data_IF_910304092003
#
_entry.id   IF_910304092003
#
_cell.length_a   1.000
_cell.length_b   1.000
_cell.length_c   1.000
_cell.angle_alpha   90.00
_cell.angle_beta   90.00
_cell.angle_gamma   90.00
#
_symmetry.space_group_name_H-M   'P 1'
#
loop_
_entity.id
_entity.type
_entity.pdbx_description
1 polymer ?
#
# COMPACT_ATOMS: atom_id res chain seq x y z
N UNK A 1 -14.50 -5.62 2.56
CA UNK A 1 -13.80 -5.97 1.03
C UNK A 1 -13.77 -4.76 0.45
N UNK A 2 -14.92 -3.78 -0.15
CA UNK A 2 -14.78 -2.45 -0.63
C UNK A 2 -14.27 -1.49 -0.23
N UNK A 3 -13.85 -1.29 1.61
CA UNK A 3 -13.00 -0.83 2.46
C UNK A 3 -11.94 -0.46 2.31
N UNK A 4 -11.12 -1.81 2.05
CA UNK A 4 -9.93 -1.68 2.13
C UNK A 4 -9.32 -1.32 0.75
N UNK A 5 -10.13 -1.67 -0.94
CA UNK A 5 -9.72 -0.51 -1.47
C UNK A 5 -9.57 0.42 -1.87
N UNK A 6 -10.95 1.08 -1.25
CA UNK A 6 -10.96 2.53 -0.77
C UNK A 6 -10.11 3.00 -0.17
N UNK A 7 -9.23 2.38 0.95
CA UNK A 7 -8.63 2.47 2.07
C UNK A 7 -7.36 2.83 1.68
N UNK A 8 -6.79 2.06 0.37
CA UNK A 8 -5.76 2.06 -0.20
C UNK A 8 -5.77 3.33 -1.27
N UNK A 9 -7.01 4.03 -1.79
CA UNK A 9 -6.83 4.83 -2.61
C UNK A 9 -6.66 6.08 -1.82
N UNK A 10 -7.33 5.89 -1.00
CA UNK A 10 -6.75 6.97 -0.05
C UNK A 10 -5.84 7.35 0.68
N UNK A 11 -4.64 6.76 0.91
CA UNK A 11 -3.39 6.23 1.38
C UNK A 11 -2.60 6.90 0.15
N UNK A 12 -2.86 6.44 -0.91
CA UNK A 12 -2.36 6.71 -1.85
C UNK A 12 -2.44 8.17 -2.80
N UNK A 13 -3.31 8.48 -2.35
CA UNK A 13 -3.79 10.32 -3.10
C UNK A 13 -3.23 11.20 -1.84
N UNK A 14 -3.20 11.07 -0.69
CA UNK A 14 -3.26 11.61 0.63
C UNK A 14 -1.34 11.68 1.08
N UNK A 15 -0.77 10.52 0.30
CA UNK A 15 0.64 10.27 0.32
C UNK A 15 0.79 11.13 -0.99
N UNK A 16 0.36 11.31 -2.33
CA UNK A 16 0.77 11.84 -3.26
C UNK A 16 1.04 13.07 -3.45
N UNK A 17 -0.47 14.06 -2.36
CA UNK A 17 -0.80 15.05 -2.23
C UNK A 17 0.16 15.71 -0.77
N UNK A 18 0.69 15.16 -0.24
CA UNK A 18 1.00 15.72 1.49
C UNK A 18 2.53 15.20 1.68
N UNK A 19 2.89 13.98 1.18
CA UNK A 19 4.39 13.44 1.10
C UNK A 19 5.71 13.78 0.14
N UNK A 20 4.94 14.58 -1.27
CA UNK A 20 5.79 15.15 -1.77
C UNK A 20 6.93 16.64 -1.86
N UNK A 21 8.13 16.36 -1.19
CA UNK A 21 8.59 17.99 -1.08
C UNK A 21 9.18 18.02 -2.21
N UNK A 22 9.57 19.27 -2.78
CA UNK A 22 10.98 19.84 -3.19
C UNK A 22 11.48 19.18 -4.06
N UNK A 23 12.22 18.13 -3.20
CA UNK A 23 13.04 16.87 -3.84
C UNK A 23 12.76 15.91 -3.92
N UNK A 24 11.14 15.40 -4.12
CA UNK A 24 10.36 14.34 -4.06
C UNK A 24 10.00 13.91 -2.48
N UNK A 25 10.48 12.46 -2.41
CA UNK A 25 9.86 11.87 -0.86
C UNK A 25 11.13 11.97 -0.02
N UNK A 26 11.45 12.33 0.46
CA UNK A 26 12.89 12.39 0.45
C UNK A 26 12.74 11.72 2.29
N UNK A 27 11.90 10.84 2.67
CA UNK A 27 11.96 10.21 3.92
C UNK A 27 12.99 9.27 3.77
N UNK A 28 13.34 8.82 5.01
CA UNK A 28 14.89 7.95 5.29
C UNK A 28 14.10 6.72 5.54
N UNK A 29 13.08 6.08 6.11
CA UNK A 29 12.27 4.78 6.08
C UNK A 29 11.03 4.80 6.11
N UNK A 30 10.74 3.32 5.89
CA UNK A 30 8.66 3.67 6.07
C UNK A 30 8.10 3.91 6.97
N UNK A 31 8.89 3.41 8.21
CA UNK A 31 8.11 3.68 9.85
C UNK A 31 8.18 5.58 9.55
N UNK A 32 9.07 6.00 9.14
CA UNK A 32 9.62 7.70 9.20
C UNK A 32 8.01 8.14 8.14
N UNK A 33 7.74 8.11 6.91
CA UNK A 33 7.19 7.84 5.86
C UNK A 33 5.25 7.48 6.17
N UNK A 34 5.18 6.57 7.00
CA UNK A 34 3.42 6.28 7.76
C UNK A 34 3.47 6.94 8.64
N UNK A 35 4.65 6.75 9.13
CA UNK A 35 4.29 7.89 10.42
C UNK A 35 3.79 9.12 10.66
N UNK A 36 4.12 9.85 9.19
CA UNK A 36 4.11 11.39 9.16
C UNK A 36 2.93 11.39 8.69
N UNK A 37 2.05 10.12 7.88
CA UNK A 37 1.10 9.87 7.37
C UNK A 37 -0.13 10.10 8.20
N UNK A 38 0.20 8.98 9.52
CA UNK A 38 -0.75 9.04 10.73
C UNK A 38 -0.35 10.75 11.00
N UNK A 39 0.22 10.68 11.66
CA UNK A 39 0.51 12.03 12.26
C UNK A 39 -0.58 13.21 11.88
N UNK A 40 -0.52 13.21 10.12
CA UNK A 40 -0.83 14.21 9.24
C UNK A 40 -2.51 14.08 9.06
N UNK A 41 -3.07 12.72 10.23
CA UNK A 41 -4.10 12.40 10.37
C UNK A 41 -4.65 12.40 8.81
N UNK A 42 -3.99 11.40 8.02
CA UNK A 42 -4.20 11.41 6.94
C UNK A 42 -4.45 9.78 6.38
N UNK A 43 -4.53 9.24 7.12
CA UNK A 43 -4.82 7.41 6.67
C UNK A 43 -6.59 7.56 7.19
N UNK A 44 -6.91 6.31 6.97
CA UNK A 44 -8.53 6.00 6.60
C UNK A 44 -8.84 5.71 8.12
N UNK A 45 -9.83 6.21 8.42
CA UNK A 45 -10.21 6.10 10.17
C UNK A 45 -10.59 4.30 10.58
N UNK A 46 -10.85 3.71 9.34
CA UNK A 46 -11.05 2.30 9.97
C UNK A 46 -10.36 1.80 10.28
N UNK A 47 -8.97 1.94 9.75
CA UNK A 47 -7.66 1.18 9.96
C UNK A 47 -7.11 1.36 11.61
N UNK A 48 -6.68 0.67 11.65
CA UNK A 48 -5.87 0.66 13.54
C UNK A 48 -4.47 1.07 13.31
N UNK A 49 -4.43 1.82 13.93
CA UNK A 49 -3.17 2.69 14.54
C UNK A 49 -2.74 2.28 15.68
N UNK A 50 -1.46 2.00 15.75
CA UNK A 50 -0.53 1.50 17.10
C UNK A 50 0.74 2.41 17.38
N UNK A 51 0.77 2.77 18.99
CA UNK A 51 1.72 3.39 18.56
C UNK A 51 1.42 4.71 19.12
N UNK A 52 2.06 5.94 19.21
CA UNK A 52 1.78 7.59 19.75
C UNK A 52 1.79 7.95 18.57
N UNK A 53 0.70 8.61 18.01
CA UNK A 53 0.22 9.58 16.70
C UNK A 53 1.05 10.83 16.21
N UNK A 54 1.54 11.02 17.68
CA UNK A 54 2.06 12.47 17.85
C UNK A 54 3.79 12.09 17.74
N UNK A 55 4.53 11.17 17.45
CA UNK A 55 5.97 10.50 17.58
C UNK A 55 6.20 10.12 16.12
N UNK A 56 5.76 10.52 15.22
CA UNK A 56 5.92 10.70 13.91
C UNK A 56 7.01 8.93 13.12
N UNK A 57 6.46 8.07 14.25
CA UNK A 57 6.77 6.26 14.11
C UNK A 57 5.44 5.28 14.43
N UNK A 58 4.44 6.04 14.50
CA UNK A 58 3.78 5.33 14.45
C UNK A 58 3.13 4.54 13.53
N UNK A 59 2.19 3.35 13.94
CA UNK A 59 2.37 1.87 12.30
C UNK A 59 0.63 1.71 12.49
N UNK A 60 0.51 1.53 11.28
CA UNK A 60 -1.09 1.47 10.82
C UNK A 60 -0.80 -0.19 10.27
N UNK A 61 -2.58 -0.35 10.28
CA UNK A 61 -3.05 -2.45 10.02
C UNK A 61 -3.85 -1.90 9.13
N UNK A 62 -4.06 -3.25 8.11
CA UNK A 62 -5.17 -3.31 7.89
C UNK A 62 -6.15 -4.34 8.81
N UNK A 63 -7.48 -4.59 7.99
CA UNK A 63 -8.48 -5.26 8.73
C UNK A 63 -8.26 -6.64 9.41
N UNK A 64 -7.20 -7.26 8.41
CA UNK A 64 -6.76 -8.48 8.96
C UNK A 64 -5.14 -8.59 9.56
N UNK A 65 -4.84 -7.80 10.19
CA UNK A 65 -4.01 -7.06 11.16
C UNK A 65 -2.60 -7.46 10.41
N UNK A 66 -2.42 -7.11 9.25
CA UNK A 66 -1.32 -6.88 8.31
C UNK A 66 -0.54 -5.92 8.46
N UNK A 67 0.67 -5.51 8.44
CA UNK A 67 1.30 -4.47 8.38
C UNK A 67 0.70 -3.22 6.81
N UNK A 68 0.77 -1.75 7.51
CA UNK A 68 0.85 -1.12 6.38
C UNK A 68 1.10 -0.28 6.22
N UNK A 69 2.36 0.05 5.07
CA UNK A 69 3.43 1.11 5.37
C UNK A 69 3.45 1.55 4.04
N UNK A 70 3.92 2.98 4.00
CA UNK A 70 4.01 3.69 3.41
C UNK A 70 5.98 3.82 2.78
N UNK A 71 6.39 3.70 1.91
CA UNK A 71 8.33 3.78 1.66
C UNK A 71 8.09 4.30 0.35
N UNK A 72 9.10 5.62 0.25
CA UNK A 72 9.64 6.09 -0.43
C UNK A 72 10.30 5.04 -1.57
N UNK A 73 10.29 5.27 -2.75
CA UNK A 73 10.93 4.25 -3.97
C UNK A 73 11.78 5.32 -5.18
N UNK A 74 12.72 4.68 -5.44
CA UNK A 74 13.41 5.35 -6.16
C UNK A 74 12.94 4.71 -7.65
N UNK A 75 12.57 6.03 -8.38
CA UNK A 75 11.56 5.43 -9.97
C UNK A 75 12.89 6.65 -10.61
N UNK A 76 13.10 5.66 -11.34
CA UNK A 76 14.50 6.33 -12.76
C UNK A 76 15.74 6.69 -11.81
N UNK A 77 15.61 6.53 -10.58
CA UNK A 77 17.29 6.78 -9.92
C UNK A 77 17.38 8.32 -9.21
N UNK A 78 15.98 8.28 -9.35
CA UNK A 78 15.81 10.03 -8.23
C UNK A 78 14.35 9.35 -7.56
N UNK A 79 14.69 9.96 -5.79
CA UNK A 79 12.90 9.49 -5.11
C UNK A 79 11.65 10.00 -5.21
N UNK A 80 11.62 9.71 -6.47
CA UNK A 80 9.75 10.86 -6.86
C UNK A 80 8.99 9.42 -6.65
N UNK A 81 8.99 8.60 -6.03
CA UNK A 81 7.94 7.18 -6.46
C UNK A 81 7.60 7.12 -5.15
N UNK A 82 6.92 6.54 -4.51
CA UNK A 82 6.74 5.80 -3.14
C UNK A 82 6.16 4.60 -3.35
N UNK A 83 5.83 3.58 -2.55
CA UNK A 83 5.27 2.17 -2.55
C UNK A 83 3.95 2.41 -1.49
N UNK A 84 2.83 1.73 -2.22
CA UNK A 84 1.65 0.93 -0.21
C UNK A 84 1.48 0.00 -0.12
N UNK A 85 2.58 -0.83 0.67
CA UNK A 85 2.74 -1.89 1.03
C UNK A 85 1.58 -2.67 1.85
N UNK A 86 1.10 -3.77 2.00
CA UNK A 86 -0.19 -4.30 2.40
C UNK A 86 -0.33 -5.80 3.20
N UNK A 87 0.21 -6.24 4.03
CA UNK A 87 0.29 -7.66 4.44
C UNK A 87 -0.68 -8.49 4.99
N UNK A 88 -0.17 -9.68 4.86
CA UNK A 88 -1.54 -10.49 5.88
C UNK A 88 -2.68 -10.43 4.90
N UNK A 89 -2.77 -10.18 3.03
CA UNK A 89 -4.01 -9.94 2.39
C UNK A 89 -4.46 -11.57 2.39
N UNK A 90 -5.98 -11.77 2.93
CA UNK A 90 -6.59 -13.13 2.52
C UNK A 90 -6.72 -13.28 0.97
N UNK A 91 -6.63 -14.57 0.57
CA UNK A 91 -6.43 -14.85 -0.82
C UNK A 91 -7.66 -14.59 -1.76
N UNK A 92 -9.02 -14.09 -1.21
CA UNK A 92 -9.89 -13.65 -2.06
C UNK A 92 -9.72 -12.02 -1.64
N UNK A 93 -9.64 -11.60 -0.83
CA UNK A 93 -9.35 -9.73 -0.71
C UNK A 93 -7.93 -9.21 -1.47
N UNK A 94 -6.75 -10.21 -1.84
CA UNK A 94 -6.03 -9.95 -2.99
C UNK A 94 -6.30 -10.36 -4.27
N UNK A 95 -7.33 -11.06 -4.60
CA UNK A 95 -7.78 -10.88 -6.18
C UNK A 95 -8.40 -9.83 -6.52
N UNK A 96 -9.40 -9.59 -5.59
CA UNK A 96 -10.58 -8.34 -5.02
C UNK A 96 -9.84 -6.80 -5.34
N UNK A 97 -8.75 -6.76 -4.63
CA UNK A 97 -7.66 -5.50 -4.48
C UNK A 97 -7.13 -5.47 -5.55
N UNK A 98 -6.09 -6.39 -6.08
CA UNK A 98 -5.36 -6.56 -7.15
C UNK A 98 -6.04 -5.62 -8.48
N UNK A 99 -7.15 -6.27 -8.76
CA UNK A 99 -7.98 -6.06 -10.02
C UNK A 99 -8.71 -5.22 -10.11
N UNK A 100 -9.20 -4.26 -8.53
CA UNK A 100 -10.03 -3.26 -8.70
C UNK A 100 -8.90 -2.25 -8.80
N UNK A 101 -7.66 -2.21 -7.86
CA UNK A 101 -6.64 -1.03 -7.93
C UNK A 101 -5.95 -1.20 -9.65
N UNK A 102 -5.94 -2.06 -9.94
CA UNK A 102 -5.82 -2.15 -11.50
C UNK A 102 -6.74 -1.30 -12.59
N UNK A 103 -7.92 -1.19 -12.17
CA UNK A 103 -8.64 -0.46 -12.98
C UNK A 103 -8.43 1.04 -12.83
N UNK A 104 -8.20 1.33 -11.74
CA UNK A 104 -8.19 2.77 -10.67
C UNK A 104 -7.42 3.52 -11.72
N UNK A 105 -6.08 2.86 -12.08
CA UNK A 105 -5.01 4.03 -13.28
C UNK A 105 -3.77 4.20 -11.65
N UNK A 106 -4.52 4.66 -11.00
CA UNK A 106 -3.41 5.31 -9.65
C UNK A 106 -2.25 4.69 -9.65
N UNK A 107 -1.98 3.68 -9.87
CA UNK A 107 -0.78 2.83 -9.53
C UNK A 107 0.67 2.62 -11.17
N UNK A 108 1.21 2.84 -10.81
CA UNK A 108 2.50 2.41 -11.82
C UNK A 108 2.51 0.90 -11.87
N UNK A 109 2.64 0.48 -11.05
CA UNK A 109 3.18 -1.32 -10.66
C UNK A 109 2.19 -1.69 -9.35
N UNK A 110 1.97 -3.01 -9.75
CA UNK A 110 0.63 -3.92 -8.75
C UNK A 110 2.29 -5.11 -8.82
N UNK A 111 2.37 -5.26 -7.66
CA UNK A 111 3.24 -6.65 -6.92
C UNK A 111 2.26 -7.38 -6.26
N UNK A 112 2.21 -8.79 -6.51
CA UNK A 112 1.35 -9.82 -5.87
C UNK A 112 2.71 -10.55 -4.77
N UNK A 113 2.78 -10.72 -4.09
CA UNK A 113 3.70 -11.64 -3.47
C UNK A 113 5.72 -11.10 -4.16
N UNK A 114 5.12 -12.42 -4.60
CA UNK A 114 6.70 -12.02 -5.58
C UNK A 114 6.75 -11.55 -7.10
N UNK A 115 5.63 -11.87 -7.72
CA UNK A 115 5.00 -11.13 -8.89
C UNK A 115 4.94 -9.95 -9.34
N UNK A 116 6.10 -8.65 -9.78
CA UNK A 116 5.50 -8.03 -10.47
C UNK A 116 5.21 -7.46 -11.95
N UNK A 117 3.89 -6.57 -11.68
CA UNK A 117 3.25 -5.86 -12.84
C UNK A 117 3.63 -4.85 -13.00
N UNK A 118 4.88 -4.45 -13.69
CA UNK A 118 5.62 -3.14 -14.05
C UNK A 118 4.69 -2.25 -14.87
N UNK A 119 3.63 -2.35 -15.59
CA UNK A 119 2.72 -1.98 -15.96
C UNK A 119 1.23 -1.15 -15.24
N UNK A 120 1.11 -1.76 -14.44
CA UNK A 120 0.04 -1.51 -13.08
C UNK A 120 -1.15 -2.05 -13.60
N UNK A 121 -1.15 -3.23 -14.04
CA UNK A 121 -2.38 -3.78 -14.93
C UNK A 121 -2.34 -5.68 -14.07
N UNK A 122 -3.65 -5.89 -13.98
CA UNK A 122 -3.26 -6.96 -13.42
C UNK A 122 -5.02 -7.19 -13.71
N UNK A 123 -5.03 -8.67 -14.39
CA UNK A 123 -6.10 -9.41 -14.57
C UNK A 123 -6.67 -10.35 -13.72
N UNK A 124 -8.20 -10.74 -13.27
CA UNK A 124 -8.44 -11.80 -12.82
C UNK A 124 -7.52 -12.94 -12.45
N UNK A 125 -7.54 -13.18 -13.84
CA UNK A 125 -6.74 -14.45 -14.31
C UNK A 125 -5.40 -14.50 -13.89
N UNK A 126 -4.92 -13.46 -13.70
CA UNK A 126 -3.66 -13.58 -12.69
C UNK A 126 -3.11 -13.59 -11.76
N UNK A 127 -4.29 -12.46 -11.02
CA UNK A 127 -4.32 -12.45 -9.75
C UNK A 127 -4.88 -14.16 -9.25
N UNK A 128 -5.43 -14.65 -9.65
CA UNK A 128 -6.46 -16.06 -9.00
C UNK A 128 -5.22 -17.08 -9.01
N UNK A 129 -4.15 -16.55 -9.97
CA UNK A 129 -2.99 -17.71 -9.99
C UNK A 129 -1.66 -17.49 -8.83
N UNK A 130 -1.61 -15.99 -8.71
CA UNK A 130 -0.24 -15.23 -7.87
C UNK A 130 -1.02 -15.22 -6.64
N UNK A 131 -2.58 -15.32 -5.88
CA UNK A 131 -2.69 -14.87 -4.69
C UNK A 131 -2.79 -16.09 -4.11
N UNK A 132 -2.36 -16.74 -2.70
CA UNK A 132 -1.69 -18.08 -2.38
C UNK A 132 -2.88 -18.10 -1.48
N UNK A 133 -3.30 -18.85 -1.66
CA UNK A 133 -4.48 -19.86 -0.18
C UNK A 133 -4.22 -19.69 1.01
N UNK A 134 -5.09 -18.79 2.21
CA UNK A 134 -4.97 -18.72 3.53
C UNK A 134 -4.51 -19.97 4.57
N UNK A 135 -3.93 -19.00 5.60
CA UNK A 135 -3.05 -20.28 6.23
C UNK A 135 -3.88 -20.23 7.39
N UNK A 136 -5.18 -21.21 7.55
CA UNK A 136 -6.24 -21.52 8.11
C UNK A 136 -6.90 -20.01 8.13
N UNK A 137 -7.32 -19.60 9.40
CA UNK A 137 -7.79 -17.74 9.24
C UNK A 137 -7.25 -16.69 8.64
N UNK A 138 -5.26 -16.96 8.85
CA UNK A 138 -4.91 -15.81 8.44
C UNK A 138 -4.40 -15.74 7.20
N UNK A 139 -4.43 -14.26 6.52
CA UNK A 139 -3.81 -14.29 5.21
C UNK A 139 -2.68 -14.22 4.80
N UNK A 140 -1.87 -14.48 3.68
CA UNK A 140 -0.83 -14.86 3.44
C UNK A 140 0.31 -13.91 2.25
N UNK A 141 -0.81 -13.30 1.67
CA UNK A 141 -0.45 -12.14 0.79
C UNK A 141 0.08 -11.20 1.05
N UNK A 142 1.06 -10.76 -0.02
CA UNK A 142 1.62 -9.48 0.12
C UNK A 142 1.18 -8.58 -1.29
N UNK A 143 0.50 -7.73 -0.93
CA UNK A 143 0.12 -6.69 -1.85
C UNK A 143 1.59 -5.13 -2.42
N UNK A 144 1.76 -4.76 -2.70
CA UNK A 144 2.73 -3.79 -2.98
C UNK A 144 2.68 -2.94 -4.42
N UNK A 145 1.72 -1.34 -3.64
CA UNK A 145 1.19 -0.40 -5.06
C UNK A 145 2.84 -0.06 -5.39
N UNK A 146 3.05 0.58 -6.43
CA UNK A 146 4.08 1.21 -7.02
C UNK A 146 3.76 2.48 -7.44
N UNK A 147 4.14 3.83 -7.28
CA UNK A 147 3.30 5.04 -7.38
C UNK A 147 4.73 5.88 -7.78
N UNK A 148 5.00 6.29 -9.10
CA UNK A 148 5.68 7.10 -9.43
C UNK A 148 4.81 8.79 -9.33
N UNK A 149 6.20 9.27 -8.90
CA UNK A 149 5.66 10.91 -9.14
C UNK A 149 6.30 11.81 -10.04
#
# INVERSE_FOLDING_TARGET
MATETANIQTIITSAQSLLKGSDGYTFTSSAKMTGALIQMGAVPSGMTVQGDKTSGTATLYNAWGGAVTVAPASTSGFNNGFTVTYDKVPQDACIQIATRISKTGLTNGITLNSTAHSDGKVTTEEASTQCKADNGSTGTNKLIFTING
#
